data_IF_011961201230
#
_entry.id   IF_011961201230
#
_cell.length_a   1.000
_cell.length_b   1.000
_cell.length_c   1.000
_cell.angle_alpha   90.00
_cell.angle_beta   90.00
_cell.angle_gamma   90.00
#
_symmetry.space_group_name_H-M   'P 1'
#
loop_
_entity.id
_entity.type
_entity.pdbx_description
1 polymer ?
#
# COMPACT_ATOMS: atom_id res chain seq x y z
N UNK A 1 -8.91 10.42 -10.16
CA UNK A 1 -7.90 10.03 -9.13
C UNK A 1 -7.74 10.92 -8.01
N UNK A 2 -7.49 10.65 -6.35
CA UNK A 2 -6.74 10.63 -5.74
C UNK A 2 -5.00 10.80 -5.20
N UNK A 3 -4.60 12.26 -4.69
CA UNK A 3 -3.35 11.91 -4.05
C UNK A 3 -3.48 11.60 -3.02
N UNK A 4 -2.18 10.64 -2.38
CA UNK A 4 -2.09 10.26 -1.11
C UNK A 4 -0.70 10.13 -0.52
N UNK A 5 -0.13 9.67 0.48
CA UNK A 5 1.10 9.56 1.18
C UNK A 5 1.35 8.52 1.46
N UNK A 6 1.88 7.02 1.45
CA UNK A 6 2.28 6.13 2.15
C UNK A 6 3.57 6.79 2.69
N UNK A 7 2.83 6.62 4.33
CA UNK A 7 4.18 7.15 5.51
C UNK A 7 5.43 6.21 5.17
N UNK A 8 5.44 5.48 4.53
CA UNK A 8 6.69 4.71 4.19
C UNK A 8 8.01 5.78 3.38
N UNK A 9 7.29 6.67 2.60
CA UNK A 9 7.90 7.81 1.83
C UNK A 9 8.91 8.78 2.85
N UNK A 10 8.78 8.83 4.14
CA UNK A 10 9.54 9.44 5.50
C UNK A 10 9.81 8.68 6.41
N UNK A 11 10.15 7.31 6.12
CA UNK A 11 10.28 5.97 6.94
C UNK A 11 11.84 6.39 7.48
N UNK A 12 12.83 7.31 7.07
CA UNK A 12 14.42 7.19 7.93
C UNK A 12 13.86 8.64 8.78
N UNK A 13 13.19 9.75 8.30
CA UNK A 13 12.59 10.95 9.04
C UNK A 13 11.96 10.23 10.19
N UNK A 14 11.01 9.39 10.36
CA UNK A 14 10.08 8.74 11.45
C UNK A 14 11.49 8.10 12.70
N UNK A 15 12.12 6.98 11.39
CA UNK A 15 13.70 6.67 12.64
C UNK A 15 14.73 8.00 13.21
N UNK A 16 14.72 8.88 12.93
CA UNK A 16 15.92 9.75 13.35
C UNK A 16 14.52 10.42 14.30
N UNK A 17 13.66 9.99 14.56
CA UNK A 17 12.52 11.40 15.82
C UNK A 17 12.02 12.54 15.30
N UNK A 18 12.38 13.13 14.16
CA UNK A 18 12.05 13.99 13.87
C UNK A 18 10.56 14.10 12.91
N UNK A 19 9.82 12.76 12.72
CA UNK A 19 8.77 13.04 12.31
C UNK A 19 8.01 12.13 13.37
N UNK A 20 6.45 12.43 13.61
CA UNK A 20 5.67 11.57 14.15
C UNK A 20 4.12 11.34 13.15
N UNK A 21 3.15 10.64 13.49
CA UNK A 21 2.02 10.80 12.67
C UNK A 21 1.15 11.79 12.66
N UNK A 22 1.02 12.38 13.59
CA UNK A 22 0.24 13.95 14.27
C UNK A 22 1.55 15.06 13.19
N UNK A 23 2.41 15.29 13.36
CA UNK A 23 3.05 15.92 13.02
C UNK A 23 3.22 15.75 10.64
N UNK A 24 3.08 14.27 10.59
CA UNK A 24 2.94 14.10 9.19
C UNK A 24 1.67 14.79 8.64
N UNK A 25 0.59 14.41 9.60
CA UNK A 25 -0.92 14.69 9.13
C UNK A 25 -1.09 15.99 8.77
N UNK A 26 0.08 16.67 9.58
CA UNK A 26 0.04 18.28 9.24
C UNK A 26 0.42 18.49 7.88
N UNK A 27 1.64 18.18 7.69
CA UNK A 27 2.76 18.67 6.57
C UNK A 27 1.72 17.90 5.19
N UNK A 28 0.95 16.69 5.65
CA UNK A 28 0.20 16.29 4.38
C UNK A 28 -1.25 17.67 4.43
N UNK A 29 -1.52 17.95 5.13
CA UNK A 29 -2.63 19.11 4.65
C UNK A 29 -2.23 20.13 4.00
N UNK A 30 -1.42 21.21 5.02
CA UNK A 30 -0.60 22.38 5.00
C UNK A 30 0.25 22.54 4.01
N UNK A 31 1.26 21.36 3.84
CA UNK A 31 2.52 21.83 2.53
C UNK A 31 2.10 21.01 1.55
N UNK A 32 2.21 19.73 1.75
CA UNK A 32 1.61 18.86 0.67
C UNK A 32 0.78 19.03 -0.02
N UNK A 33 -0.79 19.40 0.48
CA UNK A 33 -1.71 19.90 0.08
C UNK A 33 -2.45 18.71 -0.29
N UNK A 34 -2.83 17.26 0.17
CA UNK A 34 -3.02 16.37 -0.40
C UNK A 34 -4.44 15.37 0.30
N UNK A 35 -5.25 14.94 0.30
CA UNK A 35 -6.37 14.21 0.88
C UNK A 35 -6.66 12.83 1.29
N UNK A 36 -5.17 11.86 1.48
CA UNK A 36 -4.86 10.71 1.78
C UNK A 36 -3.91 10.59 2.24
N UNK A 37 -3.71 9.22 2.98
CA UNK A 37 -2.76 8.86 3.64
C UNK A 37 -2.74 7.46 3.97
N UNK A 38 -1.56 6.56 3.77
CA UNK A 38 -1.60 4.99 4.29
C UNK A 38 -0.50 5.49 4.99
N UNK A 39 -1.05 4.48 6.29
CA UNK A 39 -0.40 4.69 7.75
C UNK A 39 0.29 2.96 7.89
N UNK A 40 1.61 3.03 7.67
CA UNK A 40 2.73 1.96 7.75
C UNK A 40 2.47 1.72 8.84
N UNK A 41 2.80 -0.18 9.85
CA UNK A 41 2.64 -0.25 11.08
C UNK A 41 3.41 0.54 12.18
N UNK A 42 5.17 0.41 11.78
CA UNK A 42 6.08 1.20 12.37
C UNK A 42 5.56 2.48 12.71
N UNK A 43 4.93 3.12 12.09
CA UNK A 43 4.84 4.65 12.63
C UNK A 43 3.45 4.66 12.99
N UNK A 44 2.58 3.87 13.10
CA UNK A 44 1.46 4.00 14.37
C UNK A 44 2.07 4.03 15.78
N UNK A 45 2.19 4.34 16.40
CA UNK A 45 2.65 4.20 18.33
C UNK A 45 2.03 3.48 19.10
N UNK A 46 0.71 2.89 18.48
CA UNK A 46 0.13 2.48 19.32
C UNK A 46 -1.35 1.66 18.89
N UNK A 47 -2.25 0.77 18.66
CA UNK A 47 -3.03 0.37 18.74
C UNK A 47 -4.63 0.36 19.60
N UNK A 48 -3.79 1.29 21.01
CA UNK A 48 -5.26 1.55 21.76
C UNK A 48 -6.05 2.42 21.21
N UNK A 49 -7.54 2.07 21.43
CA UNK A 49 -8.51 3.31 21.39
C UNK A 49 -8.00 4.57 21.17
N UNK A 50 -7.95 4.96 22.43
CA UNK A 50 -8.13 6.27 22.74
C UNK A 50 -6.77 6.87 21.43
N UNK A 51 -6.17 6.37 21.04
CA UNK A 51 -4.83 6.91 20.25
C UNK A 51 -5.56 6.94 19.01
N UNK A 52 -6.05 6.15 18.70
CA UNK A 52 -6.66 5.61 17.28
C UNK A 52 -7.68 6.50 16.93
N UNK A 53 -8.43 6.94 18.14
CA UNK A 53 -9.57 7.99 17.82
C UNK A 53 -8.97 9.05 17.37
N UNK A 54 -7.82 9.41 18.54
CA UNK A 54 -7.20 10.99 18.81
C UNK A 54 -6.39 11.01 16.92
N UNK A 55 -5.93 9.97 16.16
CA UNK A 55 -4.99 10.17 14.78
C UNK A 55 -6.69 10.40 14.04
N UNK A 56 -7.70 9.87 14.44
CA UNK A 56 -8.73 9.77 13.24
C UNK A 56 -9.52 10.87 13.40
N UNK A 57 -9.40 11.71 14.55
CA UNK A 57 -9.96 12.69 14.66
C UNK A 57 -9.34 14.12 13.95
N UNK A 58 -8.06 14.07 14.21
CA UNK A 58 -6.71 14.73 14.02
C UNK A 58 -7.00 14.48 12.21
N UNK A 59 -7.08 13.58 11.97
CA UNK A 59 -7.12 13.15 10.32
C UNK A 59 -8.58 13.97 10.04
N UNK A 60 -9.51 13.66 10.52
CA UNK A 60 -10.79 14.43 10.02
C UNK A 60 -10.34 16.01 10.37
N UNK A 61 -10.39 16.67 11.07
CA UNK A 61 -10.18 17.81 10.99
C UNK A 61 -9.30 18.44 10.14
N UNK A 62 -8.60 17.69 9.81
CA UNK A 62 -7.76 18.35 8.81
C UNK A 62 -8.00 17.45 7.71
N UNK A 63 -8.80 17.32 7.09
CA UNK A 63 -9.76 17.11 5.88
C UNK A 63 -8.92 15.85 4.81
N UNK A 64 -7.92 14.69 5.75
CA UNK A 64 -7.01 14.06 5.57
C UNK A 64 -8.19 12.11 5.76
N UNK A 65 -8.10 12.03 4.69
CA UNK A 65 -8.93 10.12 4.31
C UNK A 65 -7.76 9.57 4.66
N UNK A 66 -7.54 8.41 5.93
CA UNK A 66 -6.50 7.64 6.29
C UNK A 66 -7.26 5.92 4.82
N UNK A 67 -6.55 6.32 3.60
CA UNK A 67 -6.57 5.42 2.68
C UNK A 67 -6.19 4.26 3.30
N UNK A 68 -5.58 3.70 3.80
CA UNK A 68 -5.32 2.39 4.09
C UNK A 68 -4.42 2.51 5.20
N UNK A 69 -4.12 1.25 5.88
CA UNK A 69 -3.08 0.95 6.65
C UNK A 69 -2.71 -0.40 6.45
N UNK A 70 -1.64 -0.54 6.63
CA UNK A 70 -0.55 -1.54 5.71
C UNK A 70 0.78 -2.17 6.94
N UNK A 71 0.18 -3.06 7.46
CA UNK A 71 0.74 -4.09 8.40
C UNK A 71 1.95 -4.97 7.86
N UNK A 72 3.28 -4.91 8.18
CA UNK A 72 4.31 -5.61 8.19
C UNK A 72 3.45 -7.27 8.40
N UNK A 73 3.05 -8.15 7.28
CA UNK A 73 3.24 -9.79 7.43
C UNK A 73 3.34 -10.78 6.94
N UNK A 74 3.52 -11.93 7.18
CA UNK A 74 4.12 -13.46 6.41
C UNK A 74 3.46 -14.15 6.67
N UNK A 75 2.51 -15.15 5.96
CA UNK A 75 1.79 -16.01 5.84
C UNK A 75 2.59 -17.17 5.32
N UNK A 76 1.93 -18.61 5.45
CA UNK A 76 2.70 -20.03 4.93
C UNK A 76 3.90 -20.10 6.45
N UNK A 77 3.30 -20.14 7.31
CA UNK A 77 4.48 -20.36 8.57
C UNK A 77 4.61 -22.34 8.60
N UNK A 78 5.72 -22.68 8.85
CA UNK A 78 5.94 -24.43 9.16
C UNK A 78 5.09 -24.89 10.44
N UNK A 79 4.57 -23.82 11.77
CA UNK A 79 4.09 -24.22 13.01
C UNK A 79 2.52 -23.28 12.77
N UNK A 80 2.16 -24.70 13.08
CA UNK A 80 0.45 -24.04 13.19
C UNK A 80 0.06 -23.17 14.12
N UNK A 81 0.48 -23.22 15.25
CA UNK A 81 0.71 -21.90 16.09
C UNK A 81 1.13 -20.44 15.60
N UNK A 82 2.46 -20.12 14.87
CA UNK A 82 3.16 -19.55 13.88
C UNK A 82 1.75 -18.79 12.69
N UNK A 83 0.99 -19.59 12.17
CA UNK A 83 -0.07 -19.55 10.67
C UNK A 83 -1.20 -18.86 11.52
N UNK A 84 -1.29 -19.37 12.89
CA UNK A 84 -2.91 -18.52 13.60
C UNK A 84 -2.36 -17.08 14.36
N UNK A 85 -1.51 -17.09 14.64
CA UNK A 85 -0.72 -15.59 14.91
C UNK A 85 -0.97 -14.88 14.07
N UNK A 86 -0.51 -15.15 13.03
CA UNK A 86 -0.59 -14.02 11.66
C UNK A 86 -1.62 -13.92 11.17
N UNK A 87 -2.76 -14.98 11.30
CA UNK A 87 -4.27 -14.75 11.09
C UNK A 87 -4.19 -13.74 12.59
N UNK A 88 -4.60 -13.69 13.49
CA UNK A 88 -4.65 -12.96 14.46
C UNK A 88 -4.56 -11.68 14.53
N UNK A 89 -3.12 -11.40 14.38
CA UNK A 89 -2.20 -10.45 13.95
C UNK A 89 -3.28 -9.44 13.00
N UNK A 90 -3.59 -10.29 11.84
CA UNK A 90 -4.15 -9.23 10.42
C UNK A 90 -5.70 -8.73 11.06
N UNK A 91 -6.59 -10.05 12.31
CA UNK A 91 -7.96 -9.65 12.49
C UNK A 91 -7.66 -7.67 13.26
N UNK A 92 -6.45 -8.41 13.89
CA UNK A 92 -6.19 -6.70 14.98
C UNK A 92 -5.75 -5.67 14.38
N UNK A 93 -5.00 -5.54 12.96
CA UNK A 93 -5.12 -4.77 12.39
C UNK A 93 -6.01 -4.23 11.29
N UNK A 94 -7.23 -4.77 10.70
CA UNK A 94 -8.80 -5.37 10.54
C UNK A 94 -9.20 -4.31 11.42
N UNK A 95 -9.19 -4.77 12.62
CA UNK A 95 -10.45 -3.58 13.39
C UNK A 95 -9.53 -1.96 13.90
N UNK A 96 -7.97 -2.07 13.44
CA UNK A 96 -7.24 -0.64 13.57
C UNK A 96 -8.10 -0.02 12.53
N UNK A 97 -7.90 -0.62 10.64
CA UNK A 97 -8.38 0.04 9.96
C UNK A 97 -9.91 0.66 10.05
N UNK A 98 -10.91 -0.56 10.80
CA UNK A 98 -11.86 -0.46 10.77
C UNK A 98 -12.18 0.99 11.97
N UNK A 99 -11.64 1.32 12.89
CA UNK A 99 -11.57 2.48 13.77
C UNK A 99 -11.38 3.60 13.17
N UNK A 100 -10.34 3.76 12.49
CA UNK A 100 -9.47 4.68 11.50
C UNK A 100 -9.90 5.08 10.39
N UNK A 101 -11.56 4.34 9.85
CA UNK A 101 -12.08 4.21 9.33
C UNK A 101 -11.05 4.08 7.39
N UNK A 102 -10.32 3.44 7.25
CA UNK A 102 -9.28 2.65 6.69
C UNK A 102 -10.44 2.00 5.40
N UNK A 103 -10.79 1.85 4.45
CA UNK A 103 -11.11 0.58 3.59
C UNK A 103 -10.66 0.40 3.35
N UNK A 104 -8.87 -0.13 3.05
CA UNK A 104 -7.98 -1.02 2.55
C UNK A 104 -7.44 -1.33 3.77
N UNK A 105 -7.30 -2.48 3.93
CA UNK A 105 -6.35 -2.86 4.99
C UNK A 105 -4.64 -3.84 3.75
N UNK A 106 -3.50 -3.08 3.67
CA UNK A 106 -2.43 -3.32 2.98
C UNK A 106 -2.17 -5.04 3.91
N UNK A 107 -1.95 -6.14 2.95
CA UNK A 107 -1.20 -7.08 3.33
C UNK A 107 -0.30 -8.02 2.18
N UNK A 108 0.81 -8.44 3.14
CA UNK A 108 1.47 -9.23 2.22
C UNK A 108 0.92 -10.84 1.84
N UNK A 109 1.15 -11.82 1.13
CA UNK A 109 1.05 -13.25 1.26
C UNK A 109 2.35 -14.11 1.82
N UNK A 110 3.56 -13.04 1.79
CA UNK A 110 4.13 -13.37 2.80
C UNK A 110 5.88 -13.91 2.00
N UNK A 111 6.86 -14.63 2.55
CA UNK A 111 8.19 -15.14 2.13
C UNK A 111 8.31 -16.24 2.68
N UNK A 112 8.63 -17.10 1.79
CA UNK A 112 9.42 -18.41 2.29
C UNK A 112 10.59 -18.73 1.07
N UNK A 113 11.02 -19.54 1.08
CA UNK A 113 11.97 -20.37 -0.01
C UNK A 113 11.24 -20.67 -1.19
N UNK A 114 11.75 -20.50 -2.70
CA UNK A 114 10.88 -20.89 -4.18
C UNK A 114 10.67 -22.21 -3.93
N UNK A 115 11.59 -23.07 -3.54
CA UNK A 115 11.32 -24.39 -3.69
C UNK A 115 10.28 -24.90 -2.61
N UNK A 116 9.83 -24.36 -1.58
CA UNK A 116 8.75 -24.31 -0.80
C UNK A 116 7.50 -23.97 -1.00
N UNK A 117 7.52 -22.79 -1.61
CA UNK A 117 6.17 -21.98 -2.40
C UNK A 117 4.88 -23.13 -2.79
N UNK A 118 5.16 -24.18 -3.47
CA UNK A 118 4.63 -24.82 -3.69
C UNK A 118 3.48 -25.80 -2.40
N UNK A 119 4.42 -26.37 -1.65
CA UNK A 119 3.96 -26.85 -0.02
C UNK A 119 3.48 -25.51 0.92
N UNK A 120 3.73 -24.92 0.63
CA UNK A 120 3.19 -23.75 1.75
C UNK A 120 1.60 -22.58 1.04
N UNK A 121 2.09 -22.88 -0.09
CA UNK A 121 0.90 -22.07 -0.89
C UNK A 121 -0.67 -22.43 -0.52
N UNK A 122 -0.99 -23.94 0.03
CA UNK A 122 -2.39 -23.62 0.21
C UNK A 122 -2.78 -23.16 1.77
N UNK A 123 -1.77 -23.21 2.51
CA UNK A 123 -1.70 -22.53 4.26
C UNK A 123 -1.77 -21.02 4.03
N UNK A 124 -1.22 -20.38 2.48
CA UNK A 124 -1.00 -18.82 2.23
C UNK A 124 -2.58 -18.34 1.77
N UNK A 125 -3.64 -19.26 1.29
CA UNK A 125 -5.07 -19.43 0.47
C UNK A 125 -5.53 -19.49 1.52
N UNK A 126 -5.44 -20.33 2.90
CA UNK A 126 -6.55 -20.48 3.77
C UNK A 126 -6.41 -19.33 4.79
N UNK A 127 -5.42 -18.77 5.19
CA UNK A 127 -5.08 -17.75 5.73
C UNK A 127 -5.34 -16.47 5.45
N UNK A 128 -5.42 -16.58 4.31
CA UNK A 128 -6.14 -14.87 3.37
C UNK A 128 -7.34 -15.13 3.58
N UNK A 129 -7.86 -16.61 2.84
CA UNK A 129 -9.30 -16.57 3.23
C UNK A 129 -9.84 -16.41 4.27
N UNK A 130 -9.21 -17.07 5.71
CA UNK A 130 -10.08 -16.56 7.11
C UNK A 130 -9.85 -15.19 7.16
N UNK A 131 -8.94 -14.14 7.19
CA UNK A 131 -8.67 -12.73 7.29
C UNK A 131 -9.83 -11.98 6.57
N UNK A 132 -10.37 -12.91 5.00
CA UNK A 132 -11.57 -12.30 4.37
C UNK A 132 -12.22 -12.16 4.83
N UNK A 133 -12.76 -13.35 6.04
CA UNK A 133 -14.28 -13.85 6.10
C UNK A 133 -14.41 -12.55 7.43
N UNK A 134 -13.30 -12.33 8.36
CA UNK A 134 -12.94 -11.27 8.82
C UNK A 134 -13.15 -9.85 8.67
N UNK A 135 -12.27 -9.34 7.57
CA UNK A 135 -12.19 -8.33 7.20
C UNK A 135 -13.65 -7.77 6.41
N UNK A 136 -14.39 -8.79 5.90
CA UNK A 136 -15.88 -8.74 5.39
C UNK A 136 -16.85 -8.37 6.05
N UNK A 137 -16.98 -8.70 7.80
CA UNK A 137 -17.26 -8.03 8.58
C UNK A 137 -17.23 -6.78 8.89
N UNK A 138 -15.89 -6.21 8.89
CA UNK A 138 -15.96 -4.91 9.56
C UNK A 138 -15.95 -4.05 7.64
N UNK A 139 -16.42 -4.43 6.96
CA UNK A 139 -16.44 -3.74 5.88
C UNK A 139 -15.00 -3.32 5.39
N UNK A 140 -13.75 -3.78 5.25
CA UNK A 140 -12.17 -3.59 5.31
C UNK A 140 -12.00 -4.31 4.12
N UNK A 141 -11.46 -3.88 3.13
CA UNK A 141 -10.86 -4.56 1.83
C UNK A 141 -9.60 -5.24 1.95
N UNK A 142 -9.24 -6.55 2.23
CA UNK A 142 -7.78 -7.11 2.13
C UNK A 142 -7.24 -6.20 0.47
N UNK A 143 -6.15 -5.91 0.63
CA UNK A 143 -5.48 -5.01 -0.25
C UNK A 143 -4.15 -5.79 -0.29
N UNK A 144 -4.66 -7.00 -1.20
CA UNK A 144 -3.07 -7.85 -1.78
C UNK A 144 -1.97 -7.23 -2.00
N UNK A 145 -0.81 -6.98 -1.59
CA UNK A 145 0.39 -6.28 -2.52
C UNK A 145 1.48 -7.70 -2.77
N UNK A 146 1.71 -7.51 -3.78
CA UNK A 146 2.96 -7.91 -4.72
C UNK A 146 4.42 -7.16 -4.37
N UNK A 147 5.49 -7.93 -3.94
CA UNK A 147 7.10 -6.97 -3.70
C UNK A 147 8.08 -6.94 -4.59
N UNK A 148 9.12 -6.04 -4.59
CA UNK A 148 9.63 -6.40 -5.17
C UNK A 148 11.20 -7.33 -4.55
N UNK A 149 11.15 -7.38 -3.30
CA UNK A 149 11.84 -8.39 -2.81
C UNK A 149 11.41 -9.61 -2.79
N UNK A 150 10.41 -10.11 -3.25
CA UNK A 150 10.22 -11.50 -3.60
C UNK A 150 9.21 -12.05 -2.81
N UNK A 151 8.98 -13.43 -2.25
CA UNK A 151 8.03 -13.76 -2.04
C UNK A 151 7.31 -14.67 -2.37
N UNK A 152 5.91 -14.87 -2.13
CA UNK A 152 5.01 -15.57 -2.76
C UNK A 152 4.35 -14.88 -4.27
N UNK A 153 4.44 -13.81 -4.44
CA UNK A 153 4.00 -13.11 -5.52
C UNK A 153 4.83 -12.13 -6.24
N UNK A 154 6.18 -12.34 -6.80
CA UNK A 154 7.38 -11.65 -7.83
C UNK A 154 6.39 -11.36 -8.96
N UNK A 155 5.34 -12.21 -9.10
CA UNK A 155 5.04 -11.24 -10.56
C UNK A 155 3.81 -11.56 -10.54
N UNK A 156 2.92 -10.78 -11.68
CA UNK A 156 1.10 -10.69 -11.69
C UNK A 156 0.67 -12.03 -12.49
N UNK A 157 1.31 -13.29 -12.75
CA UNK A 157 1.11 -14.58 -12.38
C UNK A 157 0.92 -14.93 -11.28
N UNK A 158 1.56 -15.12 -10.31
CA UNK A 158 1.61 -15.68 -9.17
C UNK A 158 0.26 -14.96 -8.20
N UNK A 159 -0.09 -13.49 -8.55
CA UNK A 159 -1.14 -12.66 -8.32
C UNK A 159 -1.68 -12.73 -8.44
N UNK A 160 -2.71 -12.59 -9.65
CA UNK A 160 -3.74 -13.86 -10.38
C UNK A 160 -4.30 -15.02 -9.54
N UNK A 161 -3.22 -15.86 -9.43
CA UNK A 161 -3.06 -17.33 -8.91
C UNK A 161 -4.06 -17.13 -7.73
N UNK A 162 -3.10 -16.16 -7.21
CA UNK A 162 -3.90 -16.05 -5.22
C UNK A 162 -5.13 -15.48 -5.15
N UNK A 163 -5.38 -14.53 -6.34
CA UNK A 163 -6.73 -13.75 -5.92
C UNK A 163 -7.56 -14.88 -6.90
N UNK A 164 -7.74 -15.95 -7.54
CA UNK A 164 -8.40 -16.98 -7.75
C UNK A 164 -8.55 -17.88 -7.35
N UNK A 165 -7.09 -18.30 -6.31
CA UNK A 165 -7.54 -19.40 -5.37
C UNK A 165 -7.84 -19.10 -3.80
N UNK A 166 -8.29 -17.56 -4.07
CA UNK A 166 -8.86 -17.25 -2.67
C UNK A 166 -9.96 -16.89 -2.85
N UNK A 167 -10.46 -16.54 -3.71
CA UNK A 167 -11.99 -16.28 -4.69
C UNK A 167 -12.39 -15.77 -3.81
N UNK A 168 -12.82 -14.02 -3.20
CA UNK A 168 -13.01 -13.72 -2.08
C UNK A 168 -13.29 -11.82 -2.79
N UNK A 169 -14.31 -11.17 -2.82
CA UNK A 169 -14.64 -10.71 -3.37
C UNK A 169 -14.43 -9.09 -2.45
N UNK A 170 -13.72 -9.27 -1.28
CA UNK A 170 -13.39 -8.37 -0.24
C UNK A 170 -11.62 -9.07 -0.41
N UNK A 171 -10.72 -9.70 -1.25
CA UNK A 171 -9.22 -9.54 -1.38
C UNK A 171 -9.12 -8.88 -2.84
N UNK A 172 -8.20 -7.95 -2.78
CA UNK A 172 -8.44 -7.08 -3.66
C UNK A 172 -6.60 -6.52 -4.02
N UNK A 173 -6.34 -5.83 -4.75
CA UNK A 173 -4.63 -5.32 -4.73
C UNK A 173 -4.89 -4.33 -4.39
N UNK A 174 -3.70 -3.78 -3.25
CA UNK A 174 -2.92 -2.91 -3.29
C UNK A 174 -1.77 -2.67 -4.86
N UNK A 175 -1.96 -1.99 -5.81
CA UNK A 175 -1.15 -2.23 -6.87
C UNK A 175 -0.05 -1.21 -6.77
N UNK A 176 1.28 -2.15 -6.32
CA UNK A 176 2.65 -0.90 -6.47
C UNK A 176 2.75 -1.06 -7.64
N UNK A 177 3.68 0.50 -8.69
CA UNK A 177 3.92 0.72 -9.54
C UNK A 177 5.21 -0.21 -10.25
N UNK A 178 6.06 -0.52 -9.49
CA UNK A 178 7.46 -1.07 -9.22
C UNK A 178 7.66 -2.59 -9.11
N UNK A 179 6.84 -3.00 -8.37
CA UNK A 179 7.10 -4.02 -7.12
C UNK A 179 7.26 -5.40 -8.43
N UNK A 180 6.41 -5.46 -9.50
CA UNK A 180 6.02 -7.19 -10.48
C UNK A 180 7.65 -6.73 -10.92
N UNK A 181 7.79 -8.28 -11.29
CA UNK A 181 9.11 -8.96 -11.72
C UNK A 181 8.98 -8.89 -12.91
N UNK A 182 7.73 -9.38 -13.54
CA UNK A 182 7.31 -9.17 -15.04
C UNK A 182 8.31 -8.20 -15.91
N UNK A 183 8.66 -9.47 -17.21
CA UNK A 183 9.35 -9.16 -18.20
C UNK A 183 9.07 -7.72 -18.65
N UNK A 184 7.20 -7.41 -18.48
CA UNK A 184 7.09 -6.38 -19.08
C UNK A 184 5.82 -5.52 -18.03
N UNK A 185 6.70 -4.93 -17.44
CA UNK A 185 5.77 -4.46 -15.52
C UNK A 185 4.48 -3.78 -16.25
N UNK A 186 4.95 -3.38 -17.11
CA UNK A 186 4.00 -1.98 -17.47
C UNK A 186 2.09 -2.96 -18.21
N UNK A 187 2.39 -3.69 -18.78
CA UNK A 187 1.69 -5.27 -18.73
C UNK A 187 0.64 -5.79 -17.50
N UNK A 188 1.63 -6.20 -16.84
CA UNK A 188 1.43 -6.30 -16.00
C UNK A 188 0.82 -5.56 -14.94
N UNK A 189 1.06 -4.25 -15.09
CA UNK A 189 0.58 -3.69 -14.03
C UNK A 189 -0.66 -3.12 -14.58
N UNK A 190 -1.02 -2.93 -16.19
CA UNK A 190 -2.66 -2.96 -17.16
C UNK A 190 -3.35 -3.95 -16.97
N UNK A 191 -2.61 -5.62 -16.83
CA UNK A 191 -3.80 -6.40 -16.55
C UNK A 191 -4.34 -6.45 -15.26
N UNK A 192 -3.46 -5.92 -13.98
CA UNK A 192 -3.91 -5.79 -12.94
C UNK A 192 -4.83 -4.79 -12.49
N UNK A 193 -5.01 -3.56 -13.25
CA UNK A 193 -5.63 -2.35 -12.61
C UNK A 193 -7.81 -2.99 -12.27
N UNK A 194 -7.74 -3.66 -12.87
CA UNK A 194 -9.93 -4.23 -12.59
C UNK A 194 -9.90 -5.05 -10.79
N UNK A 195 -8.34 -4.94 -10.74
CA UNK A 195 -8.44 -5.73 -9.28
C UNK A 195 -7.93 -4.68 -7.78
N UNK A 196 -7.63 -3.33 -8.69
CA UNK A 196 -6.85 -2.40 -7.49
C UNK A 196 -7.95 -1.44 -6.90
N UNK A 197 -7.36 -1.65 -5.83
CA UNK A 197 -8.20 -0.56 -5.03
C UNK A 197 -8.08 0.32 -4.11
N UNK A 198 -6.65 0.48 -4.59
CA UNK A 198 -5.37 1.17 -3.79
C UNK A 198 -3.90 0.73 -4.42
N UNK A 199 -3.68 1.73 -4.86
CA UNK A 199 -2.19 2.10 -5.18
C UNK A 199 -1.21 2.63 -4.86
N UNK A 200 0.29 2.13 -4.71
CA UNK A 200 1.39 3.10 -4.31
C UNK A 200 2.37 3.25 -5.50
N UNK A 201 2.30 4.50 -5.26
CA UNK A 201 3.50 5.28 -6.69
C UNK A 201 4.89 4.86 -6.10
N UNK A 202 5.27 3.99 -6.40
CA UNK A 202 6.75 4.03 -6.18
C UNK A 202 7.94 5.10 -7.08
N UNK A 203 8.39 5.72 -5.86
CA UNK A 203 9.20 6.40 -6.95
C UNK A 203 10.79 6.38 -6.18
N UNK A 204 11.92 6.01 -6.89
CA UNK A 204 13.10 5.41 -6.61
C UNK A 204 14.60 6.37 -6.61
N UNK A 205 14.33 7.15 -7.86
CA UNK A 205 15.36 8.18 -7.80
C UNK A 205 14.74 9.44 -8.86
N UNK A 206 14.85 10.63 -8.17
CA UNK A 206 14.22 12.03 -9.08
C UNK A 206 15.42 12.76 -9.54
N UNK A 207 15.64 13.44 -10.92
CA UNK A 207 16.49 13.96 -10.83
C UNK A 207 16.40 15.41 -10.47
N UNK A 208 17.72 16.38 -10.81
CA UNK A 208 17.33 17.70 -10.01
C UNK A 208 16.06 18.48 -10.74
N UNK A 209 15.77 18.27 -12.21
CA UNK A 209 14.66 19.00 -12.77
C UNK A 209 13.52 18.21 -11.66
N UNK A 210 13.11 17.38 -11.49
CA UNK A 210 12.00 16.39 -10.68
C UNK A 210 11.42 15.34 -11.63
N UNK A 211 12.65 14.00 -12.87
CA UNK A 211 11.89 13.59 -12.96
C UNK A 211 12.39 12.06 -12.60
N UNK A 212 11.34 11.06 -12.51
CA UNK A 212 11.96 9.94 -12.03
C UNK A 212 12.40 8.90 -13.14
N UNK A 213 13.16 8.51 -13.04
CA UNK A 213 14.83 7.78 -13.73
C UNK A 213 14.41 6.38 -14.07
N UNK A 214 13.78 5.80 -13.32
CA UNK A 214 13.53 4.18 -13.03
C UNK A 214 12.25 3.81 -13.45
N UNK A 215 11.85 4.99 -14.00
CA UNK A 215 10.03 4.32 -14.32
C UNK A 215 9.53 4.99 -15.11
N UNK A 216 8.70 4.67 -16.17
CA UNK A 216 7.97 5.26 -17.28
C UNK A 216 6.91 5.71 -17.15
N UNK A 217 6.51 7.25 -16.39
CA UNK A 217 5.36 7.68 -15.74
C UNK A 217 4.21 8.28 -16.87
N UNK A 218 4.80 8.50 -17.87
CA UNK A 218 4.04 8.36 -19.82
C UNK A 218 3.11 6.87 -19.55
N UNK A 219 3.52 5.64 -19.33
CA UNK A 219 3.03 4.61 -20.08
C UNK A 219 2.31 4.00 -18.06
N UNK A 220 2.44 4.57 -17.08
CA UNK A 220 2.00 4.50 -15.59
C UNK A 220 0.48 5.10 -15.89
N UNK A 221 0.70 6.56 -16.43
CA UNK A 221 -0.44 7.32 -16.65
C UNK A 221 -1.37 6.78 -17.71
N UNK A 222 -0.31 6.51 -18.26
CA UNK A 222 -1.63 6.17 -19.48
C UNK A 222 -2.38 4.96 -19.47
N UNK A 223 -1.99 3.97 -18.41
CA UNK A 223 -2.13 2.71 -18.17
C UNK A 223 -3.72 3.45 -17.02
N UNK A 224 -3.21 4.18 -15.86
CA UNK A 224 -4.95 5.04 -15.00
C UNK A 224 -5.48 5.58 -15.68
N UNK A 225 -5.64 6.35 -17.03
CA UNK A 225 -6.17 7.13 -17.87
C UNK A 225 -7.49 6.24 -18.78
N UNK A 226 -6.51 4.92 -19.11
CA UNK A 226 -7.34 3.74 -19.39
C UNK A 226 -8.49 2.96 -18.47
N UNK A 227 -7.80 2.53 -17.54
CA UNK A 227 -8.42 2.14 -16.13
C UNK A 227 -9.65 2.81 -15.85
N UNK A 228 -9.76 4.53 -16.12
CA UNK A 228 -10.34 5.31 -15.37
C UNK A 228 -10.03 4.76 -13.69
N UNK A 229 -8.93 4.98 -13.39
CA UNK A 229 -8.35 4.91 -12.42
C UNK A 229 -9.08 5.82 -11.02
N UNK A 230 -10.19 5.92 -9.93
CA UNK A 230 -10.48 7.21 -9.23
C UNK A 230 -10.06 7.12 -7.58
N UNK A 231 -9.15 5.38 -7.75
CA UNK A 231 -8.75 5.79 -5.81
C UNK A 231 -7.61 6.63 -5.53
N UNK A 232 -7.23 6.55 -4.30
CA UNK A 232 -6.01 6.53 -4.14
C UNK A 232 -4.84 6.49 -4.42
N UNK A 233 -3.78 7.33 -5.07
CA UNK A 233 -2.75 6.71 -5.40
C UNK A 233 -1.49 7.43 -4.19
N UNK A 234 -1.25 6.92 -3.49
CA UNK A 234 -0.24 7.00 -2.10
C UNK A 234 0.98 7.10 -2.80
N UNK A 235 1.88 8.26 -2.86
CA UNK A 235 3.26 8.61 -3.21
C UNK A 235 4.30 7.56 -2.24
N UNK A 236 5.15 6.80 -2.58
CA UNK A 236 5.99 5.99 -1.99
C UNK A 236 7.61 5.54 -2.62
N UNK A 237 8.02 7.29 -1.61
CA UNK A 237 9.36 7.05 -2.17
C UNK A 237 10.40 6.45 -1.31
N UNK A 238 10.88 5.41 -1.88
CA UNK A 238 12.01 4.82 -1.68
C UNK A 238 13.62 5.41 -2.07
N UNK A 239 13.99 6.59 -1.91
CA UNK A 239 15.10 7.17 -3.02
C UNK A 239 16.00 7.15 -1.63
N UNK A 240 17.11 7.38 -2.26
CA UNK A 240 18.20 7.43 -1.27
C UNK A 240 18.81 9.11 -0.32
N UNK A 241 18.11 10.19 -1.21
CA UNK A 241 18.38 11.69 -1.08
C UNK A 241 17.17 11.58 0.24
N UNK A 242 17.25 12.90 0.69
CA UNK A 242 16.55 13.38 1.72
C UNK A 242 15.01 13.60 1.37
N UNK A 243 14.59 12.86 2.28
CA UNK A 243 12.82 12.75 2.38
C UNK A 243 12.05 14.24 2.28
N UNK A 244 12.93 14.90 3.28
CA UNK A 244 12.38 15.78 3.44
C UNK A 244 12.27 16.91 2.25
N UNK A 245 13.28 17.18 1.65
CA UNK A 245 13.34 17.34 0.25
C UNK A 245 12.70 16.82 -1.06
N UNK A 246 12.81 15.79 -1.27
CA UNK A 246 12.51 14.67 -2.75
C UNK A 246 11.08 14.74 -2.38
N UNK A 247 10.54 14.13 -1.18
CA UNK A 247 8.87 13.47 -0.94
C UNK A 247 7.94 14.98 -1.81
N UNK A 248 8.37 16.22 -1.19
CA UNK A 248 7.68 17.14 -1.97
C UNK A 248 7.85 17.58 -3.38
N UNK A 249 9.36 17.32 -4.35
CA UNK A 249 9.56 17.27 -5.38
C UNK A 249 8.37 16.19 -5.97
N UNK A 250 8.55 14.71 -5.59
CA UNK A 250 7.96 13.42 -5.86
C UNK A 250 6.17 13.69 -6.00
N UNK A 251 5.51 14.41 -5.26
CA UNK A 251 4.61 14.92 -5.44
C UNK A 251 4.16 16.19 -6.43
N UNK A 252 5.27 17.19 -6.76
CA UNK A 252 5.45 17.96 -7.79
C UNK A 252 5.04 17.55 -9.13
N UNK A 253 6.25 16.53 -9.21
CA UNK A 253 6.56 15.33 -10.26
C UNK A 253 4.63 14.66 -10.56
N UNK A 254 4.02 14.31 -9.91
CA UNK A 254 3.07 13.15 -9.86
C UNK A 254 1.90 14.07 -10.55
N UNK A 255 1.96 15.80 -9.86
CA UNK A 255 0.88 16.49 -10.13
C UNK A 255 0.68 17.11 -11.53
N UNK A 256 2.14 17.04 -12.37
CA UNK A 256 2.57 17.40 -13.86
C UNK A 256 1.53 16.46 -14.37
N UNK A 257 1.95 15.00 -13.90
CA UNK A 257 1.42 13.65 -15.12
C UNK A 257 -0.05 14.35 -14.78
N UNK A 258 -0.87 14.21 -13.35
CA UNK A 258 -2.38 14.79 -13.49
C UNK A 258 -3.09 15.47 -14.35
N UNK A 259 -1.97 16.53 -14.46
CA UNK A 259 -2.72 18.01 -15.26
C UNK A 259 -2.45 17.22 -16.90
N UNK A 260 -1.39 16.99 -17.06
CA UNK A 260 -1.34 16.15 -18.55
C UNK A 260 -1.76 15.19 -19.39
N UNK A 261 -2.60 14.21 -17.95
CA UNK A 261 -3.51 13.70 -18.74
C UNK A 261 -4.82 13.54 -18.42
N UNK A 262 -5.23 14.60 -17.29
CA UNK A 262 -6.43 15.17 -17.60
C UNK A 262 -7.04 14.60 -16.32
N UNK A 263 -6.63 14.01 -15.19
CA UNK A 263 -6.83 12.68 -13.81
C UNK A 263 -7.44 13.56 -12.85
N UNK A 264 -8.00 14.89 -13.06
CA UNK A 264 -8.94 15.24 -11.83
C UNK A 264 -9.95 14.59 -11.42
#
# INVERSE_FOLDING_TARGET
MKLGLCTWAYNRTFASGKMDLEKLLHVCAEELKIGGMDIIDVHLKSQDLDYLLKIKKLATDLQITISAVSPGNSFGKDKREDEKAEVEKIRQWTDTAYILGAPNLRIFAGWAPKERHKELWPKVVNSIKECAKYAAKKGVILAIESHNGGGYLPTSVETFKLLKDVNSPWVKLNLDTGNYQDADMYAALKASMPYATHMHCKIHELSEDGRELQFDFNRIFTILKEANYRGFFNIEYEGKEDELAFVPKSFEMVRRFIKKYDMF
#
